data_IF_446267351949
#
_entry.id   IF_446267351949
#
_cell.length_a   1.000
_cell.length_b   1.000
_cell.length_c   1.000
_cell.angle_alpha   90.00
_cell.angle_beta   90.00
_cell.angle_gamma   90.00
#
_symmetry.space_group_name_H-M   'P 1'
#
loop_
_entity.id
_entity.type
_entity.pdbx_description
1 polymer ?
#
# COMPACT_ATOMS: atom_id res chain seq x y z
N UNK A 1 -14.09 24.08 27.91
CA UNK A 1 -14.93 22.80 27.24
C UNK A 1 -14.38 22.17 25.74
N UNK A 2 -14.12 22.90 25.19
CA UNK A 2 -13.90 23.49 23.84
C UNK A 2 -12.63 22.36 23.77
N UNK A 3 -11.38 22.76 24.47
CA UNK A 3 -10.10 22.33 24.83
C UNK A 3 -10.09 20.91 24.38
N UNK A 4 -10.90 20.02 26.18
CA UNK A 4 -11.21 18.77 26.00
C UNK A 4 -11.57 17.74 24.91
N UNK A 5 -12.59 18.35 24.40
CA UNK A 5 -12.82 17.75 22.74
C UNK A 5 -11.85 17.69 21.43
N UNK A 6 -11.51 18.98 21.86
CA UNK A 6 -9.75 18.81 20.94
C UNK A 6 -9.07 17.80 20.97
N UNK A 7 -8.68 17.73 22.05
CA UNK A 7 -7.36 17.14 22.40
C UNK A 7 -8.01 15.45 22.48
N UNK A 8 -9.18 14.93 22.77
CA UNK A 8 -10.19 13.62 22.57
C UNK A 8 -9.69 13.18 21.10
N UNK A 9 -10.76 14.31 20.05
CA UNK A 9 -10.41 14.16 19.07
C UNK A 9 -8.50 13.89 18.84
N UNK A 10 -7.70 14.38 18.49
CA UNK A 10 -6.54 13.99 18.26
C UNK A 10 -5.90 12.76 18.98
N UNK A 11 -6.31 12.51 20.25
CA UNK A 11 -5.92 11.19 21.14
C UNK A 11 -6.22 10.16 20.01
N UNK A 12 -7.60 9.93 19.91
CA UNK A 12 -8.76 9.28 18.96
C UNK A 12 -7.87 8.80 17.70
N UNK A 13 -7.86 9.94 17.09
CA UNK A 13 -7.35 9.97 15.32
C UNK A 13 -5.48 9.53 15.38
N UNK A 14 -4.49 9.69 16.59
CA UNK A 14 -3.46 8.96 16.60
C UNK A 14 -3.75 7.52 16.80
N UNK A 15 -4.36 7.12 17.73
CA UNK A 15 -5.15 5.82 17.86
C UNK A 15 -5.27 5.14 17.06
N UNK A 16 -6.24 5.60 15.81
CA UNK A 16 -6.75 5.31 14.77
C UNK A 16 -5.37 4.67 13.37
N UNK A 17 -5.32 5.82 13.52
CA UNK A 17 -3.55 5.85 12.87
C UNK A 17 -2.55 5.19 12.91
N UNK A 18 -2.46 4.69 14.27
CA UNK A 18 -1.40 3.64 15.24
C UNK A 18 -1.80 2.23 14.62
N UNK A 19 -3.41 1.66 14.68
CA UNK A 19 -3.49 0.73 13.97
C UNK A 19 -3.76 0.50 13.19
N UNK A 20 -3.87 1.50 11.87
CA UNK A 20 -3.71 1.72 10.47
C UNK A 20 -2.17 1.11 10.13
N UNK A 21 -0.71 1.45 10.73
CA UNK A 21 0.07 1.49 10.79
C UNK A 21 0.30 -0.31 10.91
N UNK A 22 0.07 -0.56 11.98
CA UNK A 22 0.20 -1.55 12.69
C UNK A 22 -0.52 -2.70 11.79
N UNK A 23 -1.60 -2.67 11.58
CA UNK A 23 -2.10 -3.59 9.77
C UNK A 23 -1.69 -3.45 9.00
N UNK A 24 -1.31 -2.27 8.19
CA UNK A 24 -0.71 -2.12 7.46
C UNK A 24 1.31 -2.83 7.21
N UNK A 25 1.70 -2.88 8.23
CA UNK A 25 3.12 -3.81 8.50
C UNK A 25 2.47 -4.86 8.57
N UNK A 26 1.70 -5.57 9.43
CA UNK A 26 1.33 -7.07 9.52
C UNK A 26 0.62 -7.77 8.18
N UNK A 27 0.42 -6.79 6.99
CA UNK A 27 -0.36 -7.27 5.98
C UNK A 27 0.55 -7.25 4.97
N UNK A 28 1.94 -7.06 4.91
CA UNK A 28 3.03 -6.73 3.97
C UNK A 28 2.67 -5.47 3.04
N UNK A 29 2.20 -4.50 3.18
CA UNK A 29 1.55 -3.52 2.65
C UNK A 29 2.77 -2.83 1.40
N UNK A 30 4.13 -2.82 2.30
CA UNK A 30 5.61 -2.16 1.75
C UNK A 30 5.51 -2.96 0.75
N UNK A 31 5.22 -4.26 0.73
CA UNK A 31 5.75 -5.02 -0.76
C UNK A 31 4.81 -4.57 -1.96
N UNK A 32 3.26 -4.26 -1.40
CA UNK A 32 2.24 -4.26 -2.36
C UNK A 32 2.66 -3.08 -3.16
N UNK A 33 3.44 -1.84 -2.43
CA UNK A 33 3.27 -0.60 -2.66
C UNK A 33 4.54 -0.78 -3.75
N UNK A 34 5.68 -1.01 -3.37
CA UNK A 34 7.02 -1.31 -4.41
C UNK A 34 6.56 -2.21 -5.87
N UNK A 35 5.75 -3.38 -5.55
CA UNK A 35 5.17 -4.31 -6.73
C UNK A 35 4.48 -4.24 -7.20
N UNK A 36 3.40 -2.65 -6.76
CA UNK A 36 2.43 -1.92 -8.05
C UNK A 36 3.09 -0.63 -8.15
N UNK A 37 4.61 -0.20 -7.99
CA UNK A 37 5.01 0.99 -8.47
C UNK A 37 5.38 0.35 -9.56
N UNK A 38 6.36 -0.85 -9.14
CA UNK A 38 7.04 -1.29 -11.04
C UNK A 38 6.38 -1.93 -11.97
N UNK A 39 5.46 -2.28 -11.77
CA UNK A 39 3.73 -2.96 -12.73
C UNK A 39 3.56 -1.63 -12.86
N UNK A 40 3.05 -0.05 -12.53
CA UNK A 40 2.75 0.60 -12.77
C UNK A 40 3.70 1.75 -13.78
N UNK A 41 5.02 1.22 -13.39
CA UNK A 41 6.39 1.65 -14.68
C UNK A 41 6.33 1.14 -15.45
N UNK A 42 6.09 -0.51 -16.00
CA UNK A 42 6.26 -1.34 -17.07
C UNK A 42 4.77 -0.74 -17.89
N UNK A 43 3.23 -0.79 -17.77
CA UNK A 43 2.55 -0.76 -17.94
C UNK A 43 2.91 0.69 -18.80
N UNK A 44 3.31 1.33 -18.01
CA UNK A 44 3.95 3.00 -18.69
C UNK A 44 4.81 3.15 -19.65
N UNK A 45 5.88 1.90 -19.28
CA UNK A 45 6.81 1.84 -20.60
C UNK A 45 6.16 1.00 -22.03
N UNK A 46 5.31 -0.19 -21.33
CA UNK A 46 4.48 -0.66 -22.87
C UNK A 46 3.86 0.40 -23.39
N UNK A 47 3.21 1.05 -22.62
CA UNK A 47 2.15 2.27 -23.37
C UNK A 47 2.96 2.83 -24.19
N UNK A 48 4.23 3.24 -23.70
CA UNK A 48 5.33 4.22 -24.51
C UNK A 48 5.59 3.97 -25.39
N UNK A 49 5.81 2.29 -25.43
CA UNK A 49 6.67 1.60 -26.58
C UNK A 49 5.46 1.19 -27.59
N UNK A 50 4.16 1.20 -27.28
CA UNK A 50 3.14 1.27 -28.28
C UNK A 50 2.69 2.20 -28.96
N UNK A 51 3.21 3.10 -28.30
CA UNK A 51 2.34 4.66 -28.80
C UNK A 51 3.63 5.46 -29.90
N UNK A 52 4.86 5.35 -29.67
CA UNK A 52 5.96 6.00 -29.76
C UNK A 52 7.09 5.02 -31.05
N UNK A 53 6.80 4.09 -30.45
CA UNK A 53 8.01 2.94 -31.61
C UNK A 53 6.69 2.64 -32.76
N UNK A 54 5.52 2.20 -31.83
CA UNK A 54 4.83 0.80 -32.85
C UNK A 54 3.34 2.21 -33.72
N UNK A 55 3.62 2.93 -33.21
CA UNK A 55 3.06 3.87 -33.86
C UNK A 55 0.54 3.54 -33.63
N UNK A 56 1.17 2.99 -32.65
CA UNK A 56 -0.29 1.86 -32.34
C UNK A 56 -1.52 3.11 -31.71
N UNK A 57 -1.44 4.02 -32.23
CA UNK A 57 -2.70 5.11 -31.60
C UNK A 57 -3.87 5.58 -32.96
N UNK A 58 -3.31 5.65 -33.59
CA UNK A 58 -4.78 5.55 -34.98
C UNK A 58 -4.40 4.31 -35.85
N UNK A 59 -5.59 3.67 -36.44
CA UNK A 59 -6.62 3.66 -35.54
C UNK A 59 -6.68 2.70 -34.19
N UNK A 60 -5.90 1.87 -34.38
CA UNK A 60 -6.26 0.57 -33.66
C UNK A 60 -6.04 0.91 -31.84
N UNK A 61 -6.57 1.74 -31.03
CA UNK A 61 -6.80 1.99 -29.73
C UNK A 61 -7.02 1.20 -28.66
N UNK A 62 -7.50 0.09 -29.79
CA UNK A 62 -8.10 -1.15 -28.38
C UNK A 62 -7.00 -2.02 -27.66
N UNK A 63 -5.83 -2.05 -28.07
CA UNK A 63 -4.22 -2.31 -27.43
C UNK A 63 -3.81 -1.90 -26.23
N UNK A 64 -3.95 -0.62 -26.09
CA UNK A 64 -3.83 0.61 -25.25
C UNK A 64 -5.11 -0.05 -23.95
N UNK A 65 -6.48 -0.42 -24.33
CA UNK A 65 -7.68 -0.54 -23.30
C UNK A 65 -7.01 -1.61 -23.07
N UNK A 66 -6.91 -2.42 -23.60
CA UNK A 66 -6.43 -3.83 -23.02
C UNK A 66 -5.36 -4.11 -22.08
N UNK A 67 -4.30 -3.20 -22.64
CA UNK A 67 -3.29 -3.14 -21.63
C UNK A 67 -3.45 -2.29 -20.23
N UNK A 68 -4.40 -1.72 -20.40
CA UNK A 68 -4.80 -0.76 -18.74
C UNK A 68 -5.73 -1.68 -18.14
N UNK A 69 -7.19 -2.65 -18.78
CA UNK A 69 -7.72 -3.61 -18.19
C UNK A 69 -6.71 -4.56 -17.42
N UNK A 70 -5.62 -5.01 -18.44
CA UNK A 70 -5.04 -6.25 -17.63
C UNK A 70 -4.09 -5.48 -16.96
N UNK A 71 -3.89 -4.11 -16.48
CA UNK A 71 -2.85 -3.67 -15.32
C UNK A 71 -3.52 -3.73 -14.17
N UNK A 72 -4.89 -3.33 -14.36
CA UNK A 72 -6.10 -3.13 -13.15
C UNK A 72 -6.16 -4.58 -13.00
N UNK A 73 -6.27 -5.79 -13.44
CA UNK A 73 -6.32 -7.06 -13.31
C UNK A 73 -5.44 -7.68 -12.41
N UNK A 74 -3.96 -7.28 -12.77
CA UNK A 74 -2.60 -7.64 -12.15
C UNK A 74 -2.48 -6.71 -10.95
N UNK A 75 -3.01 -5.34 -10.92
CA UNK A 75 -3.05 -4.57 -9.62
C UNK A 75 -3.76 -5.65 -8.38
N UNK A 76 -5.46 -5.96 -8.72
CA UNK A 76 -6.01 -6.60 -7.66
C UNK A 76 -5.28 -8.07 -7.34
N UNK A 77 -4.93 -8.58 -8.30
CA UNK A 77 -4.04 -9.43 -8.04
C UNK A 77 -2.95 -9.85 -7.12
N UNK A 78 -2.20 -9.06 -7.06
CA UNK A 78 -0.89 -8.55 -6.39
C UNK A 78 -1.26 -8.08 -5.45
N UNK A 79 -2.52 -6.95 -5.33
CA UNK A 79 -2.87 -6.84 -3.72
C UNK A 79 -3.41 -8.22 -3.21
N UNK A 80 -4.43 -8.72 -3.51
CA UNK A 80 -4.95 -9.67 -2.76
C UNK A 80 -3.89 -11.34 -2.96
N UNK A 81 -3.07 -11.67 -3.60
CA UNK A 81 -1.67 -12.39 -2.96
C UNK A 81 -0.78 -11.74 -2.27
N UNK A 82 -0.50 -11.01 -1.94
CA UNK A 82 0.50 -10.49 -1.01
C UNK A 82 -0.35 -10.10 0.21
N UNK A 83 -1.58 -9.90 0.06
CA UNK A 83 -2.60 -9.35 1.37
C UNK A 83 -2.96 -11.32 1.82
N UNK A 84 -2.97 -11.77 1.41
CA UNK A 84 -2.87 -13.52 1.57
C UNK A 84 -1.71 -13.93 2.53
N UNK A 85 -0.62 -13.78 2.49
CA UNK A 85 0.41 -13.97 2.88
C UNK A 85 0.34 -13.46 4.50
N UNK A 86 -0.27 -12.35 4.96
CA UNK A 86 -0.56 -11.34 5.42
C UNK A 86 -0.94 -12.19 6.94
N UNK A 87 -1.43 -11.64 7.99
CA UNK A 87 -2.01 -12.36 9.29
C UNK A 87 -3.12 -11.51 9.48
N UNK A 88 -4.21 -12.33 9.48
CA UNK A 88 -5.59 -11.41 10.00
C UNK A 88 -5.15 -10.51 11.07
N UNK A 89 -5.46 -9.59 10.70
CA UNK A 89 -5.30 -8.16 11.76
C UNK A 89 -6.59 -7.36 11.86
N UNK A 90 -7.42 -7.13 13.22
CA UNK A 90 -8.51 -6.14 13.04
C UNK A 90 -8.23 -5.10 12.16
N UNK A 91 -9.40 -4.51 11.44
CA UNK A 91 -9.51 -3.96 10.50
C UNK A 91 -9.92 -2.71 11.00
N UNK A 92 -8.59 -1.74 10.35
CA UNK A 92 -8.38 -0.04 11.12
C UNK A 92 -9.87 0.57 10.42
N UNK A 93 -10.99 1.05 11.69
CA UNK A 93 -11.63 2.29 11.03
C UNK A 93 -11.39 2.92 9.74
N UNK A 94 -9.80 3.38 9.63
CA UNK A 94 -9.96 3.96 8.15
C UNK A 94 -9.63 3.34 7.22
N UNK A 95 -9.58 2.15 7.07
CA UNK A 95 -9.44 1.02 6.00
C UNK A 95 -10.28 1.12 4.51
N UNK A 96 -11.40 0.75 5.09
CA UNK A 96 -12.74 1.15 4.35
C UNK A 96 -12.74 3.03 3.79
N UNK A 97 -12.34 3.64 4.44
CA UNK A 97 -12.45 5.06 3.94
C UNK A 97 -11.40 5.31 3.01
N UNK A 98 -10.07 4.74 3.00
CA UNK A 98 -8.90 4.50 2.05
C UNK A 98 -8.85 3.43 0.82
N UNK A 99 -9.89 2.59 0.76
CA UNK A 99 -10.14 1.67 0.05
C UNK A 99 -11.63 2.03 -0.84
N UNK A 100 -12.04 3.08 -0.21
CA UNK A 100 -13.45 4.12 -1.19
C UNK A 100 -12.60 5.16 -1.95
N UNK A 101 -11.71 6.01 -1.08
CA UNK A 101 -10.74 6.96 -2.14
C UNK A 101 -10.25 6.21 -3.25
N UNK A 102 -9.44 5.18 -3.05
CA UNK A 102 -8.59 4.21 -4.19
C UNK A 102 -9.61 3.71 -5.44
N UNK A 103 -11.14 3.38 -4.54
CA UNK A 103 -11.63 2.79 -5.70
C UNK A 103 -12.19 4.46 -6.71
N UNK A 104 -12.50 5.42 -5.83
CA UNK A 104 -13.34 6.72 -6.65
C UNK A 104 -12.16 7.41 -7.33
N UNK A 105 -10.89 7.30 -7.13
CA UNK A 105 -9.19 7.42 -8.06
C UNK A 105 -9.34 6.39 -9.05
N UNK A 106 -9.46 5.35 -9.06
CA UNK A 106 -9.25 4.26 -10.42
C UNK A 106 -10.72 5.10 -10.93
N UNK A 107 -12.09 4.51 -10.68
CA UNK A 107 -13.13 4.77 -11.71
C UNK A 107 -13.30 6.38 -12.05
N UNK A 108 -12.40 7.47 -11.70
CA UNK A 108 -12.41 8.88 -12.52
C UNK A 108 -11.32 8.41 -13.15
N UNK A 109 -10.35 8.01 -12.86
CA UNK A 109 -9.46 7.92 -14.14
C UNK A 109 -9.48 7.00 -14.83
N UNK A 110 -10.31 5.82 -15.36
CA UNK A 110 -11.28 4.85 -16.18
C UNK A 110 -12.26 5.79 -17.05
N UNK A 111 -13.10 7.02 -16.41
CA UNK A 111 -13.82 7.56 -16.51
C UNK A 111 -13.02 8.27 -17.53
N UNK A 112 -12.30 9.05 -17.21
CA UNK A 112 -11.56 10.13 -17.93
C UNK A 112 -10.95 9.39 -19.17
N UNK A 113 -10.34 8.32 -18.98
CA UNK A 113 -9.70 7.43 -20.33
C UNK A 113 -10.85 6.97 -21.31
N UNK A 114 -11.70 6.43 -20.95
CA UNK A 114 -12.61 5.96 -21.82
C UNK A 114 -13.30 7.66 -22.19
N UNK A 115 -13.77 8.61 -21.66
CA UNK A 115 -14.14 9.50 -22.43
C UNK A 115 -13.03 10.10 -23.43
N UNK A 116 -11.69 10.08 -22.98
CA UNK A 116 -10.65 10.94 -24.42
C UNK A 116 -10.84 9.68 -25.55
N UNK A 117 -10.99 8.26 -25.09
CA UNK A 117 -11.17 7.49 -26.46
C UNK A 117 -12.09 7.44 -27.40
N UNK A 118 -13.35 7.33 -26.31
CA UNK A 118 -14.71 8.11 -27.48
C UNK A 118 -14.62 9.73 -27.76
N UNK A 119 -13.94 10.11 -27.45
CA UNK A 119 -14.04 11.60 -28.29
C UNK A 119 -12.78 11.88 -28.98
N UNK A 120 -12.34 10.60 -29.58
CA UNK A 120 -10.99 11.02 -31.06
C UNK A 120 -9.97 11.37 -30.39
N UNK A 121 -10.06 11.73 -29.06
CA UNK A 121 -8.41 12.80 -28.84
C UNK A 121 -7.55 11.51 -28.71
N UNK A 122 -6.21 12.24 -29.08
CA UNK A 122 -4.78 11.84 -28.99
C UNK A 122 -4.84 11.21 -27.27
N UNK A 123 -4.06 9.97 -27.40
CA UNK A 123 -3.82 9.59 -25.74
C UNK A 123 -3.01 10.63 -24.70
N UNK A 124 -2.00 11.66 -24.98
CA UNK A 124 -1.30 11.81 -24.50
C UNK A 124 -1.87 13.39 -23.99
N UNK A 125 -3.37 13.63 -24.59
CA UNK A 125 -3.86 14.98 -23.96
C UNK A 125 -4.69 14.58 -22.48
N UNK A 126 -5.24 13.69 -21.90
CA UNK A 126 -5.64 13.34 -20.83
C UNK A 126 -4.57 12.91 -19.61
N UNK A 127 -2.93 12.69 -19.95
CA UNK A 127 -2.14 12.24 -18.77
C UNK A 127 -2.27 12.97 -17.63
N UNK A 128 -1.77 14.64 -18.26
CA UNK A 128 -1.93 15.28 -16.88
C UNK A 128 -3.54 15.51 -16.17
N UNK A 129 -4.39 15.57 -16.76
CA UNK A 129 -5.41 15.27 -15.93
C UNK A 129 -5.85 14.00 -14.98
N UNK A 130 -4.75 12.72 -15.16
CA UNK A 130 -4.88 11.94 -14.63
C UNK A 130 -3.40 12.44 -13.16
N UNK A 131 -2.78 12.57 -13.90
CA UNK A 131 -1.63 13.70 -12.37
C UNK A 131 -2.15 13.97 -11.96
N UNK A 132 -2.82 15.12 -11.93
CA UNK A 132 -3.68 15.90 -11.04
C UNK A 132 -4.76 15.37 -10.67
N UNK A 133 -5.55 14.08 -10.77
CA UNK A 133 -6.43 13.13 -10.41
C UNK A 133 -5.39 12.68 -9.19
N UNK A 134 -4.58 11.88 -9.44
CA UNK A 134 -3.46 11.44 -8.20
C UNK A 134 -3.15 12.57 -7.54
N UNK A 135 -2.67 13.74 -7.90
CA UNK A 135 -2.24 15.17 -6.63
C UNK A 135 -3.56 14.75 -5.55
N UNK A 136 -4.79 14.87 -6.17
CA UNK A 136 -5.83 15.36 -5.33
C UNK A 136 -6.03 13.87 -4.62
N UNK A 137 -6.06 12.90 -4.83
CA UNK A 137 -6.22 11.79 -3.85
C UNK A 137 -4.76 11.39 -3.31
N UNK A 138 -4.21 11.96 -3.48
CA UNK A 138 -2.90 12.32 -2.51
C UNK A 138 -2.95 13.09 -1.31
N UNK A 139 -3.43 13.94 -1.81
CA UNK A 139 -3.95 15.88 -1.10
C UNK A 139 -5.14 14.77 -0.04
N UNK A 140 -6.06 14.37 -0.63
CA UNK A 140 -7.35 13.48 0.23
C UNK A 140 -6.75 12.63 1.65
N UNK A 141 -5.71 11.77 0.75
CA UNK A 141 -4.67 11.17 2.03
C UNK A 141 -3.97 11.66 3.06
N UNK A 142 -4.03 12.71 2.72
CA UNK A 142 -2.90 13.50 3.76
C UNK A 142 -3.99 14.29 4.80
N UNK A 143 -4.87 14.65 4.37
CA UNK A 143 -6.35 14.68 5.70
C UNK A 143 -6.77 13.56 6.38
N UNK A 144 -6.23 12.16 5.85
CA UNK A 144 -6.93 11.49 6.54
C UNK A 144 -6.03 10.11 7.40
N UNK A 145 -4.81 10.37 6.68
CA UNK A 145 -3.88 9.23 7.03
C UNK A 145 -2.73 9.74 7.62
N UNK A 146 -1.89 10.61 6.79
CA UNK A 146 -0.89 11.49 7.27
C UNK A 146 -0.23 12.38 6.18
N UNK A 147 0.46 13.20 7.08
CA UNK A 147 1.10 14.45 6.70
C UNK A 147 2.39 14.18 5.27
N UNK A 148 2.59 12.72 5.94
CA UNK A 148 3.44 12.33 4.60
C UNK A 148 3.01 12.45 3.21
N UNK A 149 2.00 12.14 2.91
CA UNK A 149 1.22 12.15 1.88
C UNK A 149 1.34 13.13 0.97
N UNK A 150 1.18 14.34 1.59
CA UNK A 150 1.44 15.89 0.88
C UNK A 150 3.08 15.80 0.13
N UNK A 151 4.05 15.31 -0.09
CA UNK A 151 5.15 15.46 -0.37
C UNK A 151 4.98 14.48 -1.70
N UNK A 152 3.66 13.48 -1.94
CA UNK A 152 3.59 12.61 -2.70
C UNK A 152 2.32 13.31 -4.00
N UNK A 153 1.75 14.33 -3.05
CA UNK A 153 0.66 15.20 -3.90
C UNK A 153 1.33 16.03 -4.52
N UNK A 154 2.38 17.09 -3.95
CA UNK A 154 3.03 17.75 -4.74
C UNK A 154 4.17 17.18 -5.52
N UNK A 155 4.65 16.23 -5.43
CA UNK A 155 5.12 15.11 -6.65
C UNK A 155 4.35 14.72 -7.64
N UNK A 156 3.45 14.68 -7.59
CA UNK A 156 2.58 14.09 -8.68
C UNK A 156 1.75 15.41 -9.43
N UNK A 157 1.69 16.74 -9.05
CA UNK A 157 1.69 17.74 -9.12
C UNK A 157 2.88 18.25 -9.85
N UNK A 158 3.84 18.10 -9.72
CA UNK A 158 4.91 18.04 -10.55
C UNK A 158 5.49 17.33 -11.81
N UNK A 159 5.26 16.30 -11.45
CA UNK A 159 4.82 15.14 -12.57
C UNK A 159 3.64 15.61 -13.93
N UNK A 160 2.66 15.96 -13.66
CA UNK A 160 1.39 16.74 -14.09
C UNK A 160 2.22 17.97 -14.76
N UNK A 161 2.89 18.65 -14.58
CA UNK A 161 3.76 19.95 -14.90
C UNK A 161 4.69 19.78 -16.22
N UNK A 162 5.63 18.36 -15.81
CA UNK A 162 6.17 17.95 -16.64
C UNK A 162 5.61 16.84 -17.71
N UNK A 163 5.18 16.32 -17.64
CA UNK A 163 3.88 15.70 -18.76
C UNK A 163 3.76 16.63 -19.47
N UNK A 164 2.92 17.95 -19.67
CA UNK A 164 2.37 18.98 -20.09
C UNK A 164 3.62 19.76 -20.97
N UNK A 165 4.98 20.02 -20.59
CA UNK A 165 5.40 20.21 -21.17
C UNK A 165 6.60 19.43 -22.09
N UNK A 166 6.48 18.03 -21.76
CA UNK A 166 6.96 17.03 -22.10
C UNK A 166 6.14 15.83 -22.63
N UNK A 167 5.03 16.33 -23.68
CA UNK A 167 4.01 15.04 -24.11
C UNK A 167 4.37 13.84 -24.57
N UNK A 168 5.51 13.63 -25.41
CA UNK A 168 6.29 12.79 -25.68
C UNK A 168 5.99 11.85 -25.01
N UNK A 169 6.85 11.69 -23.84
CA UNK A 169 7.65 11.24 -22.88
C UNK A 169 6.76 11.16 -21.62
N UNK A 170 5.30 11.68 -22.07
CA UNK A 170 3.90 11.40 -21.21
C UNK A 170 3.94 10.40 -19.65
N UNK A 171 4.03 9.39 -20.55
CA UNK A 171 3.37 7.99 -20.09
C UNK A 171 5.06 7.70 -19.39
N UNK A 172 6.17 7.63 -19.51
CA UNK A 172 7.38 7.29 -19.20
C UNK A 172 7.37 8.28 -17.74
N UNK A 173 7.14 9.76 -17.89
CA UNK A 173 7.28 10.49 -16.82
C UNK A 173 5.96 10.39 -15.87
N UNK A 174 5.16 10.05 -16.03
CA UNK A 174 3.48 9.09 -15.00
C UNK A 174 4.10 8.53 -14.44
N UNK A 175 4.73 6.71 -15.46
CA UNK A 175 5.12 6.03 -14.58
C UNK A 175 6.17 6.32 -13.56
N UNK A 176 6.97 6.97 -13.51
CA UNK A 176 8.31 7.46 -12.93
C UNK A 176 7.66 7.96 -11.81
N UNK A 177 6.72 9.05 -12.10
CA UNK A 177 6.14 9.75 -10.86
C UNK A 177 5.26 8.41 -9.84
N UNK A 178 4.62 7.69 -10.55
CA UNK A 178 3.91 6.70 -9.89
C UNK A 178 5.34 5.92 -9.18
N UNK A 179 5.80 4.97 -9.41
CA UNK A 179 7.26 4.74 -9.00
C UNK A 179 8.21 5.08 -7.63
N UNK A 180 8.09 6.36 -8.38
CA UNK A 180 9.02 7.18 -6.83
C UNK A 180 7.94 7.06 -5.76
N UNK A 181 6.99 7.70 -5.72
CA UNK A 181 6.06 7.80 -5.07
C UNK A 181 5.55 6.06 -4.31
N UNK A 182 5.30 5.52 -4.80
CA UNK A 182 4.66 4.01 -4.15
C UNK A 182 5.98 3.25 -3.60
N UNK A 183 7.86 3.20 -4.54
CA UNK A 183 8.48 2.74 -3.44
C UNK A 183 9.16 3.83 -2.74
N UNK A 184 9.42 5.28 -2.58
CA UNK A 184 9.10 5.76 -1.24
C UNK A 184 8.24 5.32 -0.03
N UNK A 185 6.97 5.17 -0.24
CA UNK A 185 5.81 4.79 0.53
C UNK A 185 6.36 3.24 1.11
N UNK A 186 6.73 2.21 0.27
CA UNK A 186 6.97 0.64 0.13
C UNK A 186 8.39 0.96 1.32
N UNK A 187 9.55 1.65 1.08
CA UNK A 187 10.67 1.64 2.14
C UNK A 187 9.90 2.26 3.10
N UNK A 188 9.16 3.31 3.44
CA UNK A 188 9.06 4.10 4.75
C UNK A 188 8.00 2.89 5.68
N UNK A 189 7.06 1.91 4.81
CA UNK A 189 6.68 1.30 5.90
C UNK A 189 7.20 0.05 6.00
N UNK A 190 8.56 -0.46 5.17
CA UNK A 190 9.77 -1.59 5.26
C UNK A 190 10.25 -1.19 6.58
N UNK A 191 11.13 0.24 6.38
CA UNK A 191 11.99 0.34 7.57
C UNK A 191 11.46 0.89 8.78
N UNK A 192 10.06 0.83 8.80
CA UNK A 192 8.93 1.08 9.90
C UNK A 192 8.73 -0.07 10.86
N UNK A 193 8.72 -1.12 9.64
CA UNK A 193 7.68 -2.06 9.85
C UNK A 193 8.87 -3.06 11.71
N UNK A 194 9.73 -2.92 12.08
CA UNK A 194 10.42 -3.32 13.01
C UNK A 194 9.89 -2.75 14.52
N UNK A 195 9.57 -1.20 14.55
CA UNK A 195 8.72 -0.54 15.40
C UNK A 195 7.24 -1.30 15.75
N UNK A 196 6.52 -1.74 14.55
CA UNK A 196 4.84 -1.76 14.72
C UNK A 196 4.93 -3.53 15.28
N UNK A 197 5.70 -4.07 14.83
CA UNK A 197 5.93 -5.88 14.93
C UNK A 197 6.66 -6.00 16.06
N UNK A 198 6.70 -5.48 17.21
CA UNK A 198 7.61 -6.13 18.51
C UNK A 198 7.69 -7.53 18.12
N UNK A 199 8.93 -8.06 17.77
CA UNK A 199 8.66 -9.59 18.07
C UNK A 199 8.20 -10.79 18.95
N UNK A 200 6.61 -10.94 18.93
CA UNK A 200 6.09 -11.98 19.60
C UNK A 200 7.03 -13.08 20.19
N UNK A 201 8.03 -13.61 19.30
CA UNK A 201 9.12 -14.32 19.43
C UNK A 201 10.15 -14.09 20.72
N UNK A 202 10.33 -13.16 21.00
CA UNK A 202 11.23 -12.27 22.59
C UNK A 202 10.24 -13.07 23.82
N UNK A 203 8.78 -12.55 23.59
CA UNK A 203 8.04 -13.14 24.71
C UNK A 203 7.83 -14.37 25.12
N UNK A 204 7.25 -15.17 23.85
CA UNK A 204 7.38 -16.73 23.79
C UNK A 204 8.85 -17.16 23.87
N UNK A 205 9.60 -16.94 23.46
CA UNK A 205 10.85 -17.93 23.77
C UNK A 205 11.18 -17.84 25.08
N UNK A 206 10.97 -16.04 25.56
CA UNK A 206 11.68 -16.36 27.70
C UNK A 206 10.43 -16.84 28.38
N UNK A 207 8.96 -16.69 28.01
CA UNK A 207 8.07 -18.08 28.79
C UNK A 207 8.10 -19.06 28.49
N UNK A 208 9.08 -19.78 27.32
CA UNK A 208 9.33 -21.09 27.37
C UNK A 208 10.74 -21.38 27.91
N UNK A 209 11.64 -20.70 27.80
CA UNK A 209 12.80 -20.86 28.77
C UNK A 209 12.58 -20.79 30.04
N UNK A 210 11.80 -20.00 30.17
CA UNK A 210 11.76 -19.79 31.86
C UNK A 210 11.03 -21.24 32.36
N UNK A 211 9.88 -21.46 31.86
CA UNK A 211 9.34 -23.12 32.03
C UNK A 211 9.88 -24.32 31.96
N UNK A 212 11.34 -23.95 30.71
CA UNK A 212 11.85 -25.16 30.87
C UNK A 212 13.18 -25.08 32.08
N UNK A 213 13.74 -23.75 32.28
CA UNK A 213 14.58 -23.63 33.58
C UNK A 213 14.23 -23.95 35.12
N UNK A 214 12.94 -23.99 35.21
CA UNK A 214 12.06 -24.81 36.32
C UNK A 214 11.49 -26.07 36.73
N UNK A 215 11.39 -27.03 35.19
CA UNK A 215 11.43 -27.55 35.35
C UNK A 215 12.59 -28.87 35.71
N UNK A 216 13.79 -28.14 35.57
CA UNK A 216 14.99 -28.92 35.68
C UNK A 216 15.75 -29.33 37.18
N UNK A 217 15.24 -28.64 37.89
CA UNK A 217 15.19 -28.06 39.34
C UNK A 217 14.79 -29.37 40.51
N UNK A 218 13.36 -30.00 40.30
CA UNK A 218 12.47 -30.33 41.70
C UNK A 218 13.06 -32.21 41.30
N UNK A 219 13.65 -32.39 40.37
CA UNK A 219 14.51 -33.88 40.56
C UNK A 219 14.96 -34.20 41.71
N UNK A 220 14.60 -34.04 42.81
CA UNK A 220 15.27 -34.45 44.54
C UNK A 220 15.48 -36.34 44.21
N UNK A 221 16.21 -36.45 44.58
CA UNK A 221 16.36 -37.91 44.78
C UNK A 221 15.24 -38.77 45.95
N UNK A 222 14.64 -40.07 45.46
CA UNK A 222 13.61 -40.31 45.89
C UNK A 222 13.62 -40.67 47.24
N UNK A 223 13.14 -40.65 48.14
CA UNK A 223 12.42 -41.23 49.38
C UNK A 223 11.98 -42.16 49.23
N UNK A 224 12.31 -43.73 49.21
CA UNK A 224 11.27 -44.44 48.65
C UNK A 224 10.42 -44.95 49.59
N UNK A 225 9.00 -45.64 49.81
CA UNK A 225 7.60 -45.66 50.24
C UNK A 225 7.98 -46.78 50.91
N UNK A 226 7.74 -46.35 52.42
CA UNK A 226 8.01 -48.00 53.18
C UNK A 226 6.55 -48.54 53.14
N UNK A 227 6.85 -49.61 53.04
CA UNK A 227 5.72 -50.94 52.71
C UNK A 227 5.46 -51.76 54.20
N UNK A 228 4.17 -51.63 55.34
CA UNK A 228 4.27 -52.78 56.00
C UNK A 228 3.86 -53.57 55.68
N UNK A 229 4.49 -54.73 56.27
CA UNK A 229 3.87 -55.91 56.14
C UNK A 229 3.19 -56.62 57.74
N UNK A 230 1.71 -57.32 57.40
CA UNK A 230 1.17 -57.63 58.53
C UNK A 230 -0.15 -58.11 57.89
N UNK A 231 -0.14 -59.49 57.41
CA UNK A 231 -0.89 -60.36 58.43
C UNK A 231 -2.31 -60.29 58.35
#
# INVERSE_FOLDING_TARGET
MTASLKARHEALHREMLEQFERTAAAEHHWLIYMLLGLEMLAACAVSHYFVEVLGLQDPDRWPYLVLWIGQILLAILTVKAVSSFGRPTEESPIEPMNKRLWLMFVFLSMNIAVLNVVAGHAVFVFLPALAALSSLAFTALTCFVSRRFTSAGILMFVTGILIARYPQYGFLIYGAGWFIVLETLGLIFLLKRPKWLPRADRAEVQVLRSTDGSAAVSSGPGSLPHVPAGR
#
